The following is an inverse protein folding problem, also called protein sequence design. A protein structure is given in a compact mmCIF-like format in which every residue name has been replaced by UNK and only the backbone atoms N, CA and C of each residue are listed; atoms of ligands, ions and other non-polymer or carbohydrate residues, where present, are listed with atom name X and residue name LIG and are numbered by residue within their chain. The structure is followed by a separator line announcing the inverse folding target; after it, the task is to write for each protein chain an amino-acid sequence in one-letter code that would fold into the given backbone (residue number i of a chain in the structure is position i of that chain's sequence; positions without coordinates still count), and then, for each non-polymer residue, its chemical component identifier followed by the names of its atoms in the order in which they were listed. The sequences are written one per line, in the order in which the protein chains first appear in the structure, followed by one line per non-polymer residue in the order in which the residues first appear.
data_IF_662111207539
#
_entry.id   IF_662111207539
#
_cell.length_a   1.000
_cell.length_b   1.000
_cell.length_c   1.000
_cell.angle_alpha   90.00
_cell.angle_beta   90.00
_cell.angle_gamma   90.00
#
_symmetry.space_group_name_H-M   'P 1'
#
loop_
_entity.id
_entity.type
_entity.pdbx_description
1 polymer ?
#
# COMPACT_ATOMS: atom_id res chain seq x y z
N UNK A 1 4.02 -13.01 -2.40
CA UNK A 1 4.77 -11.57 -3.09
C UNK A 1 4.33 -10.80 -4.10
N UNK A 2 4.65 -9.26 -3.33
CA UNK A 2 4.22 -8.36 -4.32
C UNK A 2 5.33 -7.43 -4.85
N UNK A 3 4.65 -6.33 -5.35
CA UNK A 3 6.03 -5.44 -5.72
C UNK A 3 5.05 -4.25 -5.45
N UNK A 4 5.29 -3.35 -4.65
CA UNK A 4 5.01 -1.87 -4.01
C UNK A 4 3.49 -2.03 -3.31
N UNK A 5 3.08 -2.99 -2.62
CA UNK A 5 1.70 -3.30 -2.76
C UNK A 5 1.34 -2.44 -1.52
N UNK A 6 1.30 -1.12 -1.52
CA UNK A 6 0.33 -0.21 -0.38
C UNK A 6 -0.51 0.30 -1.23
N UNK A 7 -0.90 0.01 -1.91
CA UNK A 7 -2.97 0.59 -2.63
C UNK A 7 -2.85 -1.27 -2.42
N UNK A 8 -2.29 -1.99 -3.07
CA UNK A 8 -3.04 -3.23 -3.72
C UNK A 8 -4.03 -3.85 -2.18
N UNK A 9 -3.23 -3.68 -0.81
CA UNK A 9 -3.75 -4.11 0.73
C UNK A 9 -5.28 -3.47 0.75
N UNK A 10 -4.78 -1.73 0.11
CA UNK A 10 -6.59 -1.09 0.55
C UNK A 10 -7.61 -1.59 -0.50
N UNK A 11 -6.99 -2.21 -1.62
CA UNK A 11 -7.71 -2.12 -2.78
C UNK A 11 -8.76 -3.61 -2.43
N UNK A 12 -7.77 -4.57 -1.85
CA UNK A 12 -7.91 -5.58 -1.16
C UNK A 12 -9.17 -6.00 -0.32
N UNK A 13 -8.90 -4.81 0.76
CA UNK A 13 -9.96 -5.11 1.49
C UNK A 13 -11.03 -4.29 1.45
N UNK A 14 -11.02 -2.77 0.65
CA UNK A 14 -12.52 -2.21 -0.16
C UNK A 14 -13.10 -3.24 -0.96
N UNK A 15 -12.53 -3.70 -2.37
CA UNK A 15 -13.54 -4.50 -3.39
C UNK A 15 -13.94 -5.65 -2.60
N UNK A 16 -12.76 -6.57 -1.94
CA UNK A 16 -13.28 -7.83 -1.98
C UNK A 16 -13.49 -8.56 0.06
N UNK A 17 -13.29 -7.74 0.76
CA UNK A 17 -12.46 -7.89 2.43
C UNK A 17 -11.37 -8.85 1.99
N UNK A 18 -10.72 -8.94 1.98
CA UNK A 18 -9.16 -9.75 1.64
C UNK A 18 -8.39 -9.15 2.49
N UNK A 19 -7.44 -10.13 3.42
CA UNK A 19 -6.27 -9.57 4.16
C UNK A 19 -4.95 -10.73 3.74
N UNK A 20 -4.09 -9.66 3.55
CA UNK A 20 -2.91 -10.00 3.87
C UNK A 20 -1.90 -10.51 4.49
N UNK A 21 -1.53 -11.55 5.28
CA UNK A 21 -0.68 -12.29 6.07
C UNK A 21 0.68 -13.01 5.40
N UNK A 22 1.35 -12.26 6.07
CA UNK A 22 3.29 -12.77 5.50
C UNK A 22 3.15 -12.39 4.53
N UNK A 23 3.37 -11.03 3.98
CA UNK A 23 3.68 -10.71 2.40
C UNK A 23 5.20 -10.45 2.66
N UNK A 24 5.81 -10.67 1.33
CA UNK A 24 7.00 -10.24 1.15
C UNK A 24 6.90 -9.81 -0.21
N UNK A 25 7.06 -8.27 0.16
CA UNK A 25 7.11 -6.81 -1.15
C UNK A 25 8.27 -6.84 -1.46
N UNK A 26 8.70 -6.93 -3.28
CA UNK A 26 10.04 -6.85 -3.48
C UNK A 26 10.24 -5.47 -3.54
N UNK A 27 9.36 -4.65 -3.89
CA UNK A 27 10.03 -3.24 -3.75
C UNK A 27 10.34 -2.58 -2.14
N UNK A 28 10.30 -2.96 -1.44
CA UNK A 28 10.79 -2.56 0.29
C UNK A 28 11.73 -3.66 0.18
N UNK A 29 12.09 -4.77 -0.29
CA UNK A 29 12.93 -5.42 -0.34
C UNK A 29 14.51 -5.15 -1.34
N UNK A 30 14.29 -4.09 -2.10
CA UNK A 30 14.87 -3.21 -2.79
C UNK A 30 15.56 -1.99 -2.11
N UNK A 31 14.67 -1.14 -1.46
CA UNK A 31 15.04 -0.23 -0.24
C UNK A 31 15.90 -0.36 0.33
N UNK A 32 15.81 -2.24 0.84
CA UNK A 32 16.66 -2.60 1.85
C UNK A 32 18.01 -2.98 1.54
N UNK A 33 17.75 -3.54 0.35
CA UNK A 33 19.51 -3.45 -0.68
C UNK A 33 19.90 -1.98 -1.28
N UNK A 34 18.94 -1.36 -1.16
CA UNK A 34 19.44 0.25 -1.33
C UNK A 34 19.71 0.03 -3.23
N UNK A 35 18.74 -0.37 -3.46
CA UNK A 35 19.08 -0.84 -5.56
C UNK A 35 18.78 0.64 -5.87
N UNK A 36 19.50 0.52 -7.11
CA UNK A 36 19.43 2.08 -7.75
C UNK A 36 17.57 2.64 -8.25
N UNK A 37 17.39 1.66 -8.67
CA UNK A 37 15.72 1.60 -8.52
C UNK A 37 15.04 0.36 -8.16
N UNK A 38 13.70 1.12 -7.43
CA UNK A 38 13.01 0.20 -7.22
C UNK A 38 11.52 -1.03 -7.99
N UNK A 39 11.11 0.30 -9.20
CA UNK A 39 9.99 -0.41 -10.17
C UNK A 39 10.36 -1.82 -10.57
N UNK A 40 9.11 -2.14 -11.06
CA UNK A 40 8.59 -3.82 -11.45
C UNK A 40 9.54 -3.62 -12.83
N UNK A 41 9.69 -3.02 -13.89
CA UNK A 41 10.05 -2.56 -15.14
C UNK A 41 12.07 -2.87 -14.67
N UNK A 42 12.42 -2.25 -13.42
CA UNK A 42 13.63 -2.20 -13.33
C UNK A 42 14.33 -4.16 -12.81
N UNK A 43 13.33 -4.17 -12.38
CA UNK A 43 13.15 -5.49 -11.60
C UNK A 43 14.15 -6.60 -13.12
N UNK A 44 12.43 -6.55 -13.54
CA UNK A 44 12.27 -7.49 -14.82
C UNK A 44 13.50 -7.27 -15.85
N UNK A 45 13.84 -6.26 -16.00
CA UNK A 45 15.09 -5.83 -16.92
C UNK A 45 16.41 -6.54 -16.32
N UNK A 46 16.70 -6.31 -15.01
CA UNK A 46 17.91 -6.98 -14.28
C UNK A 46 18.05 -8.27 -14.12
N UNK A 47 16.99 -8.74 -13.98
CA UNK A 47 16.98 -10.17 -13.27
C UNK A 47 16.48 -11.13 -14.44
N UNK A 48 15.62 -10.33 -15.04
CA UNK A 48 14.93 -11.70 -16.20
C UNK A 48 15.38 -11.55 -17.84
N UNK A 49 15.95 -9.95 -17.92
CA UNK A 49 16.31 -8.97 -19.25
C UNK A 49 14.58 -8.91 -20.03
N UNK A 50 13.34 -8.82 -19.00
CA UNK A 50 12.67 -8.73 -20.06
C UNK A 50 12.21 -7.28 -20.10
N UNK A 51 12.19 -6.67 -20.96
CA UNK A 51 11.65 -5.41 -21.26
C UNK A 51 9.93 -5.15 -21.21
N UNK A 52 9.39 -4.08 -20.23
CA UNK A 52 8.42 -3.96 -20.03
C UNK A 52 7.76 -2.58 -20.87
N UNK A 53 6.73 -3.24 -21.74
CA UNK A 53 5.88 -2.50 -22.04
C UNK A 53 5.23 -1.33 -21.14
N UNK A 54 5.01 0.09 -21.13
CA UNK A 54 4.33 0.64 -20.40
C UNK A 54 3.08 1.51 -20.64
N UNK A 55 2.77 1.04 -21.79
CA UNK A 55 1.79 1.28 -22.98
C UNK A 55 -0.06 1.33 -21.73
N UNK A 56 -0.06 -0.18 -21.61
CA UNK A 56 -1.15 -0.39 -20.72
C UNK A 56 -1.29 0.20 -19.73
N UNK A 57 -0.15 0.78 -19.15
CA UNK A 57 -0.48 0.90 -17.12
C UNK A 57 -1.77 1.52 -17.09
N UNK A 58 -1.92 2.63 -17.99
CA UNK A 58 -3.10 3.55 -17.83
C UNK A 58 -4.39 3.27 -18.48
N UNK A 59 -4.54 2.08 -19.38
CA UNK A 59 -5.48 1.33 -20.19
C UNK A 59 -6.88 1.04 -19.33
N UNK A 60 -8.09 1.43 -19.57
CA UNK A 60 -9.45 0.85 -19.29
C UNK A 60 -9.50 -0.38 -19.01
N UNK A 61 -8.56 -1.21 -17.67
CA UNK A 61 -9.06 -2.45 -17.54
C UNK A 61 -10.48 -3.26 -17.27
N UNK A 62 -11.64 -2.15 -17.39
CA UNK A 62 -13.07 -2.46 -16.85
C UNK A 62 -13.64 -2.89 -18.80
N UNK A 63 -12.80 -2.38 -19.49
CA UNK A 63 -13.47 -2.82 -21.18
C UNK A 63 -13.54 -4.28 -21.60
N UNK A 64 -14.40 -5.12 -22.04
CA UNK A 64 -15.00 -6.27 -22.05
C UNK A 64 -15.38 -6.34 -23.64
N UNK A 65 -14.85 -7.30 -24.49
CA UNK A 65 -13.18 -8.14 -24.26
C UNK A 65 -12.23 -7.45 -24.06
N UNK A 66 -11.69 -7.80 -23.37
CA UNK A 66 -10.42 -7.34 -23.37
C UNK A 66 -9.08 -7.61 -24.67
N UNK A 67 -8.46 -6.58 -25.35
CA UNK A 67 -7.66 -6.61 -26.29
C UNK A 67 -6.43 -7.91 -25.93
N UNK A 68 -5.81 -8.37 -26.92
CA UNK A 68 -5.08 -9.28 -27.00
C UNK A 68 -3.71 -9.20 -25.91
N UNK A 69 -3.01 -7.97 -26.31
CA UNK A 69 -2.20 -7.09 -25.47
C UNK A 69 -2.49 -7.09 -24.20
N UNK A 70 -3.48 -6.87 -23.43
CA UNK A 70 -3.53 -6.62 -21.71
C UNK A 70 -3.41 -7.78 -21.68
N UNK A 71 -3.97 -9.14 -21.23
CA UNK A 71 -3.76 -10.54 -20.60
C UNK A 71 -2.37 -10.63 -21.13
N UNK A 72 -1.05 -10.34 -21.79
CA UNK A 72 -0.32 -10.53 -22.00
C UNK A 72 0.57 -9.62 -20.87
N UNK A 73 0.38 -8.29 -20.83
CA UNK A 73 0.85 -6.84 -20.30
C UNK A 73 0.28 -7.61 -18.42
N UNK A 74 -0.48 -8.52 -18.21
CA UNK A 74 -1.08 -8.61 -16.72
C UNK A 74 -0.30 -9.59 -16.45
N UNK A 75 0.26 -10.75 -17.46
CA UNK A 75 0.68 -11.83 -16.84
C UNK A 75 2.45 -11.49 -16.78
N UNK A 76 2.42 -10.34 -17.16
CA UNK A 76 3.97 -10.41 -17.05
C UNK A 76 4.34 -9.39 -15.56
N UNK A 77 3.52 -8.79 -15.14
CA UNK A 77 3.27 -8.43 -13.78
C UNK A 77 3.83 -9.48 -12.33
N UNK A 78 3.35 -10.37 -12.86
CA UNK A 78 2.81 -11.26 -11.92
C UNK A 78 3.97 -12.89 -12.04
N UNK A 79 4.20 -13.04 -13.36
CA UNK A 79 4.94 -14.15 -14.11
C UNK A 79 6.50 -14.24 -13.45
N UNK A 80 7.04 -13.09 -13.12
CA UNK A 80 8.36 -13.36 -12.78
C UNK A 80 9.05 -12.68 -11.25
N UNK A 81 7.58 -12.80 -10.47
CA UNK A 81 7.60 -11.90 -9.35
C UNK A 81 8.18 -12.84 -8.44
N UNK A 82 8.11 -14.20 -8.41
CA UNK A 82 8.59 -15.50 -7.71
C UNK A 82 10.07 -15.25 -7.92
N UNK A 83 10.17 -15.14 -8.96
CA UNK A 83 12.08 -16.01 -9.19
C UNK A 83 12.66 -14.72 -9.05
N UNK A 84 12.42 -13.18 -8.94
CA UNK A 84 13.12 -11.62 -8.88
C UNK A 84 12.79 -12.13 -7.51
N UNK A 85 11.74 -12.27 -6.44
CA UNK A 85 12.03 -12.52 -4.79
C UNK A 85 12.86 -13.46 -4.38
N UNK A 86 13.22 -14.67 -5.11
CA UNK A 86 13.93 -15.36 -5.19
C UNK A 86 15.46 -14.97 -4.89
N UNK A 87 15.80 -14.01 -6.19
CA UNK A 87 16.92 -13.46 -6.42
C UNK A 87 17.39 -12.43 -4.96
N UNK A 88 16.27 -11.52 -4.86
CA UNK A 88 16.35 -10.50 -3.64
C UNK A 88 16.96 -11.21 -2.44
N UNK A 89 16.34 -12.16 -2.24
CA UNK A 89 16.35 -12.86 -0.98
C UNK A 89 18.22 -13.43 -0.45
N UNK A 90 18.42 -13.79 -1.34
CA UNK A 90 19.60 -14.80 -1.66
C UNK A 90 20.55 -13.22 -1.37
N UNK A 91 20.27 -12.07 -2.52
CA UNK A 91 21.21 -11.04 -2.51
C UNK A 91 21.33 -10.10 -0.60
N UNK A 92 20.06 -10.40 -0.38
CA UNK A 92 19.64 -10.26 1.26
C UNK A 92 20.57 -10.74 2.45
N UNK A 93 20.95 -12.29 2.20
CA UNK A 93 21.62 -13.00 2.92
C UNK A 93 22.62 -12.50 2.42
N UNK A 94 23.24 -12.37 1.07
CA UNK A 94 24.61 -12.23 1.20
C UNK A 94 25.46 -11.09 1.55
N UNK A 95 24.68 -10.23 1.52
CA UNK A 95 24.62 -9.01 2.05
C UNK A 95 24.70 -8.98 3.92
N UNK A 96 23.80 -9.82 4.76
CA UNK A 96 24.25 -9.73 5.65
C UNK A 96 25.41 -10.51 5.82
N UNK A 97 25.91 -11.91 5.31
CA UNK A 97 27.12 -12.56 5.73
C UNK A 97 28.50 -11.41 5.38
N UNK A 98 28.42 -10.70 4.74
CA UNK A 98 29.56 -10.04 4.62
C UNK A 98 29.78 -8.89 5.45
N UNK A 99 28.84 -8.43 5.98
CA UNK A 99 28.82 -8.10 7.73
C UNK A 99 28.85 -8.93 8.78
N UNK A 100 30.02 -9.89 9.53
CA UNK A 100 29.56 -10.66 10.23
C UNK A 100 29.12 -11.27 11.45
N UNK A 101 27.77 -10.25 11.99
CA UNK A 101 27.04 -10.21 12.56
C UNK A 101 25.16 -10.27 12.53
N UNK A 102 24.64 -10.02 11.13
CA UNK A 102 23.99 -9.47 10.56
C UNK A 102 22.98 -9.79 9.87
N UNK A 103 23.33 -11.45 9.53
CA UNK A 103 22.96 -12.12 8.23
C UNK A 103 21.04 -12.13 8.12
N UNK A 104 20.69 -12.12 9.47
CA UNK A 104 19.50 -12.13 9.90
C UNK A 104 18.36 -11.08 10.02
N UNK A 105 19.41 -10.20 9.68
CA UNK A 105 18.52 -8.30 10.02
C UNK A 105 17.96 -7.42 8.76
N UNK A 106 19.05 -7.69 8.09
CA UNK A 106 18.20 -7.48 6.24
C UNK A 106 17.34 -8.05 5.93
N UNK A 107 17.17 -9.40 6.13
CA UNK A 107 16.07 -10.14 5.61
C UNK A 107 14.55 -10.38 6.81
N UNK A 108 14.75 -10.08 7.84
CA UNK A 108 14.09 -9.79 8.41
C UNK A 108 13.39 -8.31 8.93
N UNK A 109 14.19 -7.27 8.25
CA UNK A 109 13.90 -6.39 8.03
C UNK A 109 13.02 -5.85 6.81
N UNK A 110 13.43 -6.46 5.49
CA UNK A 110 12.82 -6.67 4.16
C UNK A 110 10.76 -7.21 4.95
N UNK A 111 10.96 -8.36 5.55
CA UNK A 111 10.04 -9.09 5.75
C UNK A 111 9.40 -8.01 6.85
N UNK A 112 9.71 -7.40 7.67
CA UNK A 112 9.47 -6.32 8.86
C UNK A 112 8.44 -5.41 7.78
N UNK A 113 9.16 -4.25 6.87
CA UNK A 113 8.54 -3.44 6.11
C UNK A 113 7.69 -3.86 5.24
N UNK A 114 7.80 -5.21 4.65
CA UNK A 114 6.46 -5.85 3.77
C UNK A 114 5.23 -6.16 4.68
N UNK A 115 5.47 -6.81 5.57
CA UNK A 115 4.31 -6.95 6.79
C UNK A 115 3.42 -5.56 7.22
N UNK A 116 4.31 -4.41 7.31
CA UNK A 116 3.69 -3.28 7.72
C UNK A 116 2.83 -3.02 7.02
N UNK A 117 3.21 -3.23 5.70
CA UNK A 117 2.01 -2.51 4.44
C UNK A 117 0.79 -2.97 4.83
N UNK A 118 0.47 -4.40 4.82
CA UNK A 118 -0.60 -5.46 5.72
C UNK A 118 -1.19 -4.82 7.08
N UNK A 119 -0.23 -3.67 7.42
CA UNK A 119 -1.30 -3.27 8.57
C UNK A 119 -2.49 -2.05 8.53
N UNK A 120 -1.80 -1.62 7.28
CA UNK A 120 -2.62 -0.60 6.66
C UNK A 120 -4.06 -0.84 6.15
N UNK A 121 -5.19 -0.39 7.09
CA UNK A 121 -6.64 -0.30 6.99
C UNK A 121 -7.49 0.60 6.24
N UNK A 122 -8.36 0.16 5.11
CA UNK A 122 -8.66 1.54 4.09
C UNK A 122 -10.46 1.80 4.98
N UNK A 123 -9.79 3.31 4.68
CA UNK A 123 -10.69 3.98 5.54
C UNK A 123 -11.69 5.04 3.82
N UNK A 124 -13.13 4.94 4.17
CA UNK A 124 -13.38 5.68 2.98
C UNK A 124 -12.81 7.09 3.44
N UNK A 125 -13.01 8.09 2.24
CA UNK A 125 -12.76 9.37 2.22
C UNK A 125 -13.92 9.87 2.56
N UNK A 126 -13.98 10.40 3.73
CA UNK A 126 -15.62 11.00 4.64
C UNK A 126 -15.56 12.57 3.67
N UNK A 127 -15.94 12.24 2.77
CA UNK A 127 -16.49 13.29 1.61
C UNK A 127 -17.07 14.23 2.79
N UNK A 128 -17.00 15.53 3.00
CA UNK A 128 -17.75 16.17 3.80
C UNK A 128 -18.65 16.33 3.19
N UNK A 129 -20.37 16.09 4.05
CA UNK A 129 -21.41 15.92 2.92
C UNK A 129 -21.20 18.05 3.09
N UNK A 130 -22.13 18.46 1.57
CA UNK A 130 -21.99 19.57 1.31
C UNK A 130 -22.96 20.35 2.26
N UNK A 131 -22.06 21.03 3.04
CA UNK A 131 -23.03 21.88 4.02
C UNK A 131 -22.16 21.70 5.01
N UNK A 132 -21.49 20.94 5.45
CA UNK A 132 -20.46 20.12 6.87
C UNK A 132 -20.05 21.18 7.89
N UNK A 133 -19.35 21.50 6.72
CA UNK A 133 -18.57 23.08 7.08
C UNK A 133 -19.27 23.99 7.72
N UNK A 134 -20.35 24.22 6.70
CA UNK A 134 -21.57 25.21 6.89
C UNK A 134 -22.10 25.12 8.48
N UNK A 135 -22.49 23.87 8.77
CA UNK A 135 -23.34 23.64 9.59
C UNK A 135 -22.43 23.53 10.75
N UNK A 136 -21.34 22.97 10.82
CA UNK A 136 -19.97 23.54 12.35
C UNK A 136 -19.78 24.72 12.48
N UNK A 137 -19.94 25.68 11.04
CA UNK A 137 -19.92 27.26 11.84
C UNK A 137 -20.86 27.61 12.04
N UNK A 138 -22.28 27.46 12.34
CA UNK A 138 -23.50 27.34 12.84
C UNK A 138 -23.38 27.00 14.52
N UNK A 139 -23.45 25.96 14.31
CA UNK A 139 -23.23 25.20 15.46
C UNK A 139 -22.29 25.84 16.31
N UNK A 140 -20.73 26.05 15.95
CA UNK A 140 -19.84 27.10 16.98
C UNK A 140 -20.64 28.26 17.41
N UNK A 141 -20.93 29.16 16.35
CA UNK A 141 -21.49 30.22 16.14
C UNK A 141 -22.75 30.28 17.83
N UNK A 142 -23.44 29.07 17.33
CA UNK A 142 -24.94 29.45 18.22
C UNK A 142 -24.37 28.74 19.43
N UNK A 143 -23.18 27.94 20.13
CA UNK A 143 -22.55 27.53 21.20
C UNK A 143 -21.77 28.73 21.86
N UNK A 144 -21.02 29.69 21.23
CA UNK A 144 -20.77 31.07 21.93
C UNK A 144 -21.89 31.85 22.20
N UNK A 145 -22.94 32.31 21.17
CA UNK A 145 -23.95 32.73 21.96
C UNK A 145 -24.84 32.42 22.83
N UNK A 146 -24.59 31.19 23.06
CA UNK A 146 -25.38 30.53 24.30
C UNK A 146 -24.65 30.52 25.64
N UNK A 147 -23.73 30.83 25.72
CA UNK A 147 -22.36 30.53 27.06
C UNK A 147 -22.20 29.04 27.45
N UNK A 148 -22.15 28.43 26.63
CA UNK A 148 -22.54 27.12 26.83
C UNK A 148 -20.39 26.44 27.05
N UNK A 149 -20.42 26.01 28.28
CA UNK A 149 -19.28 26.04 28.33
C UNK A 149 -18.22 24.50 28.03
N UNK A 150 -17.15 24.69 27.58
CA UNK A 150 -16.60 23.80 26.05
C UNK A 150 -16.15 22.61 27.00
N UNK A 151 -16.64 22.01 28.40
CA UNK A 151 -16.56 20.89 29.02
C UNK A 151 -17.55 19.89 28.14
N UNK A 152 -18.87 20.28 28.29
CA UNK A 152 -19.93 19.52 27.78
C UNK A 152 -19.66 19.16 26.32
N UNK A 153 -18.72 19.72 25.62
CA UNK A 153 -18.68 19.74 23.83
C UNK A 153 -17.56 18.56 23.49
N UNK A 154 -16.76 18.06 24.47
CA UNK A 154 -15.92 16.73 24.43
C UNK A 154 -16.93 15.66 24.75
N UNK A 155 -17.46 15.26 25.74
CA UNK A 155 -18.44 14.60 26.10
C UNK A 155 -19.75 14.07 24.81
N UNK A 156 -20.15 15.03 23.97
CA UNK A 156 -21.21 14.61 23.36
C UNK A 156 -20.46 14.23 21.57
N UNK A 157 -19.43 14.74 21.45
CA UNK A 157 -18.13 14.18 20.41
C UNK A 157 -17.95 12.44 21.05
N UNK A 158 -17.50 12.32 22.09
CA UNK A 158 -17.46 11.10 22.28
C UNK A 158 -18.35 10.04 22.61
N UNK A 159 -19.39 10.37 22.92
CA UNK A 159 -20.41 9.12 22.95
C UNK A 159 -20.91 9.33 21.25
N UNK A 160 -20.86 10.13 20.15
CA UNK A 160 -20.96 9.35 19.08
C UNK A 160 -19.89 8.85 18.04
N UNK A 161 -18.74 8.94 18.86
CA UNK A 161 -17.76 8.21 18.25
C UNK A 161 -17.69 6.39 18.85
N UNK A 162 -18.48 6.54 19.60
CA UNK A 162 -18.41 5.18 20.87
C UNK A 162 -19.37 4.05 19.69
N UNK A 163 -20.96 4.84 19.26
CA UNK A 163 -22.07 4.15 18.49
C UNK A 163 -22.10 4.04 17.52
N UNK A 164 -20.73 3.86 16.58
CA UNK A 164 -20.32 3.60 15.43
C UNK A 164 -19.79 2.47 15.22
#
# INVERSE_FOLDING_TARGET
VFHGADNDVLWLQRDFHIYVVNLFDTAKACEVLSKPQKSLAYLLETYSGVMTDKSFQREDWRQRPLPEEMPEYARSDAHYLLYIARCLLDELRQRGNACQDDTLHFLLEAGRRSNTTCLQLYSKENEAFPGESIASSILSRNLTCQGIDDSKLLDAQFQNNVRR
#
